data_IF_533449876736
#
_entry.id   IF_533449876736
#
_cell.length_a   1.000
_cell.length_b   1.000
_cell.length_c   1.000
_cell.angle_alpha   90.00
_cell.angle_beta   90.00
_cell.angle_gamma   90.00
#
_symmetry.space_group_name_H-M   'P 1'
#
loop_
_entity.id
_entity.type
_entity.pdbx_description
1 polymer ?
#
# COMPACT_ATOMS: atom_id res chain seq x y z
N UNK A 1 -1.54 -3.63 -28.98
CA UNK A 1 -0.10 -4.11 -28.33
C UNK A 1 0.17 -2.76 -27.53
N UNK A 2 0.84 -2.27 -28.04
CA UNK A 2 1.11 -0.87 -26.99
C UNK A 2 0.31 -0.55 -25.19
N UNK A 3 -0.79 -0.51 -25.98
CA UNK A 3 -1.84 -0.06 -24.70
C UNK A 3 -1.37 -1.11 -23.62
N UNK A 4 -1.78 -2.37 -24.24
CA UNK A 4 -1.87 -3.60 -23.18
C UNK A 4 -0.31 -3.54 -22.56
N UNK A 5 0.64 -3.09 -23.14
CA UNK A 5 1.59 -2.97 -22.79
C UNK A 5 2.36 -1.76 -21.51
N UNK A 6 1.43 -0.87 -21.57
CA UNK A 6 1.72 0.34 -20.78
C UNK A 6 1.50 0.20 -19.67
N UNK A 7 -0.06 -0.54 -19.53
CA UNK A 7 -1.00 -0.82 -18.44
C UNK A 7 -0.25 -1.84 -17.37
N UNK A 8 0.04 -3.25 -18.09
CA UNK A 8 1.44 -3.81 -17.38
C UNK A 8 2.50 -3.48 -16.67
N UNK A 9 3.09 -2.79 -17.68
CA UNK A 9 3.92 -1.77 -16.91
C UNK A 9 4.34 -1.17 -15.60
N UNK A 10 3.22 -0.08 -15.64
CA UNK A 10 2.74 0.43 -14.75
C UNK A 10 2.18 -0.17 -13.45
N UNK A 11 1.03 -1.16 -13.79
CA UNK A 11 0.82 -2.65 -12.80
C UNK A 11 2.04 -2.98 -12.00
N UNK A 12 3.35 -3.41 -12.52
CA UNK A 12 4.62 -3.91 -12.66
C UNK A 12 4.77 -2.91 -11.69
N UNK A 13 5.34 -1.81 -12.05
CA UNK A 13 5.90 -1.17 -11.14
C UNK A 13 5.40 -0.73 -9.79
N UNK A 14 3.66 -0.31 -10.17
CA UNK A 14 2.82 0.05 -9.05
C UNK A 14 3.10 -1.25 -7.66
N UNK A 15 3.12 -2.52 -8.07
CA UNK A 15 3.71 -3.92 -7.29
C UNK A 15 5.11 -3.41 -6.64
N UNK A 16 5.81 -3.35 -7.58
CA UNK A 16 7.06 -3.59 -7.34
C UNK A 16 7.70 -2.28 -6.09
N UNK A 17 7.37 -1.33 -6.34
CA UNK A 17 7.28 0.27 -5.44
C UNK A 17 6.80 -0.16 -4.05
N UNK A 18 5.51 -1.39 -3.98
CA UNK A 18 4.64 -1.67 -2.86
C UNK A 18 5.81 -2.81 -2.23
N UNK A 19 6.35 -3.74 -2.85
CA UNK A 19 7.83 -4.47 -2.54
C UNK A 19 8.52 -3.69 -1.79
N UNK A 20 9.09 -2.77 -2.29
CA UNK A 20 10.53 -1.99 -1.95
C UNK A 20 9.95 -0.89 -0.50
N UNK A 21 8.43 -0.81 -0.78
CA UNK A 21 7.86 -0.08 0.61
C UNK A 21 8.04 -1.40 2.17
N UNK A 22 7.56 -2.74 1.33
CA UNK A 22 7.81 -3.44 2.70
C UNK A 22 9.37 -3.68 2.80
N UNK A 23 10.08 -3.63 2.34
CA UNK A 23 11.62 -3.50 2.05
C UNK A 23 12.39 -2.60 2.97
N UNK A 24 11.47 -1.54 2.91
CA UNK A 24 11.82 -0.32 3.92
C UNK A 24 11.47 -0.43 5.37
N UNK A 25 9.79 -1.08 5.32
CA UNK A 25 9.34 -1.27 6.46
C UNK A 25 10.56 -2.26 7.28
N UNK A 26 10.84 -3.74 7.08
CA UNK A 26 11.19 -4.39 7.54
C UNK A 26 12.78 -3.71 8.05
N UNK A 27 13.45 -2.94 6.98
CA UNK A 27 14.59 -2.02 7.65
C UNK A 27 14.57 -1.36 8.65
N UNK A 28 13.16 -0.46 8.34
CA UNK A 28 12.98 0.65 10.11
C UNK A 28 12.50 -0.51 11.27
N UNK A 29 12.61 -1.82 10.99
CA UNK A 29 11.86 -2.57 12.07
C UNK A 29 13.35 -2.67 12.82
N UNK A 30 14.34 -2.97 11.95
CA UNK A 30 15.47 -3.57 12.23
C UNK A 30 16.23 -2.07 13.06
N UNK A 31 16.07 -1.10 12.28
CA UNK A 31 16.57 0.19 13.15
C UNK A 31 15.95 0.39 14.75
N UNK A 32 14.68 0.33 14.60
CA UNK A 32 14.31 0.15 15.33
C UNK A 32 14.80 -0.73 16.66
N UNK A 33 14.93 -1.92 16.59
CA UNK A 33 16.13 -3.21 17.41
C UNK A 33 16.76 -2.48 17.42
N UNK A 34 18.01 -1.93 17.00
CA UNK A 34 19.29 -1.15 17.25
C UNK A 34 18.98 0.28 18.06
N UNK A 35 18.21 0.95 18.95
CA UNK A 35 17.17 1.74 19.06
C UNK A 35 17.56 3.23 18.53
N UNK A 36 17.85 2.91 17.16
CA UNK A 36 17.79 4.44 16.57
C UNK A 36 16.64 4.69 16.01
N UNK A 37 15.45 5.18 16.90
CA UNK A 37 14.29 5.60 16.57
C UNK A 37 14.10 6.68 15.95
N UNK A 38 14.97 7.96 15.63
CA UNK A 38 15.13 8.99 14.42
C UNK A 38 14.67 8.53 13.59
N UNK A 39 16.36 7.38 12.71
CA UNK A 39 16.45 7.07 11.54
C UNK A 39 14.95 6.17 11.07
N UNK A 40 14.81 5.43 11.99
CA UNK A 40 13.13 4.49 11.83
C UNK A 40 12.50 5.35 11.47
N UNK A 41 12.08 6.41 12.25
CA UNK A 41 10.92 7.95 12.08
C UNK A 41 11.40 8.31 10.77
N UNK A 42 12.48 8.41 10.26
CA UNK A 42 12.65 8.85 8.57
C UNK A 42 12.36 7.92 7.31
N UNK A 43 12.70 6.92 7.78
CA UNK A 43 12.05 5.50 7.18
C UNK A 43 10.85 5.34 6.70
N UNK A 44 9.99 5.56 7.58
CA UNK A 44 8.86 5.34 8.00
C UNK A 44 8.33 6.32 6.90
N UNK A 45 8.55 7.70 7.76
CA UNK A 45 8.02 8.67 6.83
C UNK A 45 8.18 8.33 4.93
N UNK A 46 9.62 8.34 4.57
CA UNK A 46 9.93 7.66 3.21
C UNK A 46 9.24 6.62 2.50
N UNK A 47 8.47 5.70 3.48
CA UNK A 47 7.72 5.28 2.84
C UNK A 47 6.12 5.38 2.40
N UNK A 48 5.89 6.22 3.70
CA UNK A 48 4.67 6.55 3.58
C UNK A 48 4.71 7.82 2.30
N UNK A 49 5.70 8.20 2.01
CA UNK A 49 5.80 9.74 0.81
C UNK A 49 5.21 8.43 -0.56
N UNK A 50 6.48 7.28 -0.33
CA UNK A 50 6.41 6.87 -1.56
C UNK A 50 5.18 6.27 -2.09
N UNK A 51 4.35 5.56 -0.75
CA UNK A 51 3.27 4.72 -1.02
C UNK A 51 1.97 5.99 -1.42
N UNK A 52 2.35 6.74 -0.89
CA UNK A 52 1.12 8.15 -1.14
C UNK A 52 1.73 8.85 -2.92
N UNK A 53 2.71 8.58 -3.49
CA UNK A 53 2.92 9.22 -4.64
C UNK A 53 2.34 7.83 -5.58
N UNK A 54 2.58 6.81 -4.67
CA UNK A 54 2.07 5.60 -5.97
C UNK A 54 0.56 5.81 -5.67
N UNK A 55 -0.05 5.73 -4.88
CA UNK A 55 -1.47 5.95 -4.92
C UNK A 55 -1.85 6.97 -5.92
N UNK A 56 -1.71 8.13 -5.62
CA UNK A 56 -2.10 9.46 -6.26
C UNK A 56 -1.77 9.50 -7.91
N UNK A 57 -0.83 8.77 -8.28
CA UNK A 57 0.13 8.63 -9.48
C UNK A 57 -0.58 7.17 -10.24
N UNK A 58 -1.04 6.07 -9.60
CA UNK A 58 -1.05 4.88 -10.14
C UNK A 58 -2.28 3.79 -9.38
N UNK A 59 -2.46 4.09 -8.53
CA UNK A 59 -3.81 3.63 -8.05
C UNK A 59 -4.99 3.88 -7.83
N UNK A 60 -5.41 5.14 -7.96
CA UNK A 60 -6.15 6.01 -7.43
C UNK A 60 -6.91 6.49 -9.85
N UNK A 61 -6.36 6.73 -10.20
CA UNK A 61 -6.52 6.89 -11.89
C UNK A 61 -6.80 5.65 -12.11
N UNK A 62 -6.11 4.50 -12.09
CA UNK A 62 -6.33 3.30 -12.65
C UNK A 62 -8.26 2.57 -11.59
N UNK A 63 -7.87 3.05 -10.59
CA UNK A 63 -9.31 2.58 -9.56
C UNK A 63 -10.34 3.45 -10.15
N UNK A 64 -10.45 4.76 -10.41
CA UNK A 64 -11.56 5.86 -10.59
C UNK A 64 -11.80 5.28 -12.46
N UNK A 65 -10.81 5.55 -13.13
CA UNK A 65 -11.14 5.49 -14.96
C UNK A 65 -11.48 3.95 -15.08
N UNK A 66 -10.95 2.86 -14.39
CA UNK A 66 -10.98 1.57 -15.23
C UNK A 66 -11.92 0.48 -14.29
N UNK A 67 -11.58 0.03 -13.38
CA UNK A 67 -12.00 -0.54 -11.80
C UNK A 67 -13.36 -0.04 -11.84
N UNK A 68 -13.95 0.57 -11.19
CA UNK A 68 -14.94 1.15 -11.03
C UNK A 68 -15.86 1.36 -12.41
N UNK A 69 -15.60 1.91 -13.45
CA UNK A 69 -16.74 1.97 -14.59
C UNK A 69 -16.98 0.64 -15.13
N UNK A 70 -16.02 -0.10 -15.49
CA UNK A 70 -15.95 -1.62 -16.07
C UNK A 70 -16.10 -2.57 -15.61
N UNK A 71 -15.70 -2.74 -13.91
CA UNK A 71 -16.09 -4.06 -13.18
C UNK A 71 -16.91 -3.77 -12.37
N UNK A 72 -16.67 -2.63 -11.03
CA UNK A 72 -17.72 -2.78 -9.67
C UNK A 72 -18.96 -2.15 -10.07
N UNK A 73 -19.01 -0.97 -11.49
CA UNK A 73 -20.80 -0.80 -11.76
C UNK A 73 -21.48 -1.72 -12.42
N UNK A 74 -20.87 -2.39 -13.23
CA UNK A 74 -21.62 -3.55 -14.23
C UNK A 74 -21.89 -4.66 -13.40
N UNK A 75 -20.51 -5.43 -12.92
CA UNK A 75 -20.94 -6.47 -11.80
C UNK A 75 -20.16 -6.41 -10.61
N UNK A 76 -20.87 -5.66 -9.87
CA UNK A 76 -20.31 -5.74 -8.68
C UNK A 76 -19.99 -7.12 -7.32
N UNK A 77 -21.11 -7.59 -7.82
CA UNK A 77 -20.36 -9.30 -7.39
C UNK A 77 -19.32 -10.36 -7.81
N UNK A 78 -18.65 -9.59 -8.71
CA UNK A 78 -17.52 -10.81 -9.41
C UNK A 78 -16.01 -10.54 -8.49
N UNK A 79 -15.89 -11.35 -8.54
CA UNK A 79 -14.46 -11.37 -7.64
C UNK A 79 -13.19 -10.36 -7.80
N UNK A 80 -13.26 -9.73 -9.02
CA UNK A 80 -12.27 -8.05 -9.16
C UNK A 80 -12.65 -7.39 -8.52
N UNK A 81 -14.45 -6.92 -8.23
CA UNK A 81 -14.79 -5.91 -7.88
C UNK A 81 -15.29 -5.83 -6.41
N UNK A 82 -15.38 -7.29 -5.76
CA UNK A 82 -15.15 -7.35 -4.49
C UNK A 82 -13.69 -7.31 -3.33
N UNK A 83 -13.17 -8.07 -4.79
CA UNK A 83 -11.81 -7.39 -4.04
C UNK A 83 -11.03 -6.40 -4.33
N UNK A 84 -11.30 -5.68 -5.35
CA UNK A 84 -10.85 -4.48 -5.30
C UNK A 84 -11.65 -3.36 -4.87
N UNK A 85 -12.74 -3.85 -3.78
CA UNK A 85 -13.17 -2.72 -2.93
C UNK A 85 -12.86 -3.49 -1.42
N UNK A 86 -12.51 -4.20 -1.05
CA UNK A 86 -12.02 -4.77 -0.14
C UNK A 86 -10.93 -4.18 0.27
N UNK A 87 -9.91 -4.31 -1.22
CA UNK A 87 -8.71 -3.78 -1.05
C UNK A 87 -8.34 -2.22 -1.24
N UNK A 88 -9.24 -1.66 -1.30
CA UNK A 88 -9.33 -0.22 -1.73
C UNK A 88 -9.50 0.70 0.03
N UNK A 89 -10.63 -0.30 0.26
CA UNK A 89 -11.20 0.30 1.79
C UNK A 89 -10.00 0.17 3.16
N UNK A 90 -9.48 -1.27 3.01
CA UNK A 90 -8.01 -1.59 3.72
C UNK A 90 -7.10 -1.05 2.93
N UNK A 91 -6.61 -0.14 2.23
CA UNK A 91 -5.30 0.40 1.80
C UNK A 91 -5.64 1.93 2.33
N UNK A 92 -6.71 2.04 1.70
CA UNK A 92 -7.04 3.98 2.16
C UNK A 92 -6.58 3.70 3.62
N UNK A 93 -7.16 3.27 4.56
CA UNK A 93 -7.55 2.97 6.02
C UNK A 93 -6.40 2.67 6.67
N UNK A 94 -5.75 1.91 5.87
CA UNK A 94 -3.99 1.41 6.59
C UNK A 94 -3.42 2.82 5.93
N UNK A 95 -3.10 3.52 5.15
CA UNK A 95 -2.63 4.46 4.91
C UNK A 95 -3.07 5.92 5.28
N UNK A 96 -4.08 6.24 5.29
CA UNK A 96 -4.58 7.45 6.02
C UNK A 96 -4.42 7.01 7.90
N UNK A 97 -4.24 6.09 8.59
CA UNK A 97 -3.30 5.73 9.63
C UNK A 97 -2.34 6.27 9.92
N UNK A 98 -1.35 5.43 8.79
CA UNK A 98 0.19 5.51 8.64
C UNK A 98 0.58 6.67 8.46
N UNK A 99 -0.21 7.88 7.67
CA UNK A 99 0.13 9.17 7.16
C UNK A 99 -0.26 9.75 8.89
N UNK A 100 -1.10 9.34 9.67
CA UNK A 100 -1.11 10.46 11.16
C UNK A 100 -0.58 9.72 12.09
N UNK A 101 0.37 8.28 12.02
CA UNK A 101 1.23 7.82 12.56
C UNK A 101 2.45 8.50 12.45
N UNK A 102 2.96 8.82 11.30
CA UNK A 102 4.60 9.74 10.90
C UNK A 102 3.98 11.16 11.29
N UNK A 103 3.34 11.55 10.88
CA UNK A 103 2.60 12.84 11.14
C UNK A 103 3.18 12.95 13.21
N UNK A 104 2.14 12.22 13.66
CA UNK A 104 2.57 12.50 15.16
C UNK A 104 3.92 11.86 15.92
N UNK A 105 4.43 11.13 14.70
CA UNK A 105 6.12 10.68 15.79
C UNK A 105 7.10 10.88 14.71
N UNK A 106 7.10 11.26 13.52
CA UNK A 106 7.83 11.37 12.72
C UNK A 106 8.95 12.32 12.84
N UNK A 107 8.63 13.27 13.60
CA UNK A 107 9.72 14.56 14.44
C UNK A 107 9.52 14.72 15.52
N UNK A 108 9.15 14.33 16.75
CA UNK A 108 8.87 14.05 17.78
C UNK A 108 10.23 13.55 18.63
N UNK A 109 11.12 13.89 19.67
CA UNK A 109 11.88 13.30 20.68
C UNK A 109 11.08 12.92 21.45
N UNK A 110 10.18 12.83 22.17
CA UNK A 110 9.78 12.49 23.53
C UNK A 110 8.67 11.35 23.22
N UNK A 111 8.96 10.24 23.97
CA UNK A 111 8.28 8.71 24.09
C UNK A 111 7.10 8.98 24.92
N UNK A 112 6.54 9.76 24.94
CA UNK A 112 5.14 9.50 25.57
C UNK A 112 3.97 8.95 25.06
N UNK A 113 3.47 8.05 25.51
CA UNK A 113 2.12 6.98 25.43
C UNK A 113 3.19 6.12 23.61
N UNK A 114 4.05 5.85 23.83
CA UNK A 114 4.81 4.70 23.53
C UNK A 114 3.66 2.83 23.53
N UNK A 115 3.33 2.71 24.65
CA UNK A 115 2.70 1.50 24.41
C UNK A 115 1.55 1.37 23.34
N UNK A 116 0.58 2.54 23.61
CA UNK A 116 -0.77 2.57 22.99
C UNK A 116 -0.54 2.19 21.63
N UNK A 117 0.45 3.47 21.20
CA UNK A 117 0.95 3.69 19.83
C UNK A 117 1.37 2.21 19.29
N UNK A 118 2.53 1.55 19.94
CA UNK A 118 2.91 0.22 19.36
C UNK A 118 1.62 -0.76 19.04
N UNK A 119 0.88 -0.59 19.78
CA UNK A 119 -0.62 -1.56 19.43
C UNK A 119 -0.87 -1.31 17.72
N UNK A 120 -1.55 0.47 17.55
CA UNK A 120 -1.40 1.31 15.90
C UNK A 120 -0.45 1.09 15.04
N UNK A 121 0.87 0.60 15.08
CA UNK A 121 1.51 0.32 14.71
C UNK A 121 1.38 -1.23 14.00
N UNK A 122 0.93 -1.77 14.81
CA UNK A 122 1.66 -3.16 14.61
C UNK A 122 -0.29 -3.48 13.76
N UNK A 123 -1.32 -2.94 14.15
CA UNK A 123 -2.73 -3.17 13.64
C UNK A 123 -2.23 -2.47 12.16
N UNK A 124 -2.18 -1.28 12.16
CA UNK A 124 -1.75 -0.69 10.61
C UNK A 124 -0.79 -1.90 9.78
N UNK A 125 0.30 -2.19 9.94
CA UNK A 125 1.14 -3.53 9.30
C UNK A 125 0.15 -4.33 9.32
N UNK A 126 -0.54 -5.31 9.90
CA UNK A 126 -1.03 -5.91 9.42
C UNK A 126 -2.28 -5.68 8.38
N UNK A 127 -3.07 -4.88 8.28
CA UNK A 127 -4.07 -4.52 7.97
C UNK A 127 -3.65 -3.59 6.51
N UNK A 128 -2.40 -3.43 6.51
CA UNK A 128 -1.60 -2.80 5.46
C UNK A 128 -0.97 -4.06 4.44
N UNK A 129 -0.65 -5.50 5.12
CA UNK A 129 -0.28 -6.76 4.54
C UNK A 129 -1.32 -7.18 3.94
N UNK A 130 -2.59 -7.22 4.76
CA UNK A 130 -3.94 -7.92 3.83
C UNK A 130 -4.38 -6.84 2.88
N UNK A 131 -4.07 -5.82 2.89
CA UNK A 131 -4.37 -5.16 1.73
C UNK A 131 -3.42 -5.16 0.72
N UNK A 132 -2.01 -5.45 1.13
CA UNK A 132 -0.96 -6.00 -0.32
C UNK A 132 -1.54 -7.11 -0.66
N UNK A 133 -1.65 -8.14 0.06
CA UNK A 133 -1.99 -9.81 -0.22
C UNK A 133 -3.25 -9.31 -1.75
N UNK A 134 -4.11 -8.61 -1.24
CA UNK A 134 -5.71 -8.35 -2.20
C UNK A 134 -4.86 -7.35 -3.28
N UNK A 135 -4.21 -6.53 -3.47
CA UNK A 135 -3.35 -6.04 -4.35
C UNK A 135 -2.32 -7.08 -5.39
N UNK A 136 -1.78 -8.12 -4.86
CA UNK A 136 -1.17 -8.86 -5.76
C UNK A 136 -2.27 -9.67 -6.37
N UNK A 137 -3.48 -10.34 -5.71
CA UNK A 137 -4.55 -11.02 -6.07
C UNK A 137 -4.67 -10.51 -7.13
N UNK A 138 -4.74 -8.73 -7.53
CA UNK A 138 -5.78 -8.07 -8.37
C UNK A 138 -4.27 -7.92 -9.47
N UNK A 139 -3.89 -8.02 -9.65
CA UNK A 139 -2.48 -7.98 -9.97
C UNK A 139 -2.34 -9.61 -11.05
N UNK A 140 -2.68 -10.28 -10.34
CA UNK A 140 -2.77 -11.26 -10.59
C UNK A 140 -4.13 -12.33 -11.83
N UNK A 141 -5.11 -11.23 -11.41
CA UNK A 141 -6.38 -11.61 -12.02
C UNK A 141 -6.23 -10.89 -13.66
N UNK A 142 -5.75 -9.48 -13.47
CA UNK A 142 -5.84 -8.47 -14.51
C UNK A 142 -4.50 -8.89 -15.33
N UNK A 143 -3.65 -9.61 -14.78
CA UNK A 143 -2.11 -9.83 -15.72
C UNK A 143 -1.88 -11.31 -15.61
N UNK A 144 -2.05 -12.18 -15.14
CA UNK A 144 -2.00 -13.52 -14.82
C UNK A 144 -1.79 -14.57 -16.36
N UNK A 145 -3.21 -13.69 -17.14
CA UNK A 145 -3.63 -14.47 -18.03
C UNK A 145 -2.45 -14.31 -19.14
N UNK A 146 -1.73 -12.77 -19.17
CA UNK A 146 -0.83 -13.11 -20.13
C UNK A 146 0.60 -13.22 -19.93
N UNK A 147 0.60 -13.98 -18.88
CA UNK A 147 2.02 -15.08 -19.04
C UNK A 147 1.84 -16.54 -19.34
N UNK A 148 0.46 -16.38 -19.98
CA UNK A 148 0.12 -18.13 -20.39
C UNK A 148 -0.43 -18.31 -21.59
N UNK A 149 -0.07 -17.12 -22.49
CA UNK A 149 0.30 -16.76 -23.69
C UNK A 149 1.10 -16.52 -24.22
#
# INVERSE_FOLDING_TARGET
MVALDIYFAVGTLSLTIQIAIIALLIYGYNLKRKFKFHQHGKIMATAVILHLITIATTMVPAYVLAVIPFYILKAPLMLVSVVGLIHSVAGSTAFALGIWLVAAWGFKKDFNGCFIRKRFMVAIFCVWMVALSLGILLYAIFYGPAWLN
#
